data_IF_127428639183
#
_entry.id   IF_127428639183
#
_cell.length_a   1.000
_cell.length_b   1.000
_cell.length_c   1.000
_cell.angle_alpha   90.00
_cell.angle_beta   90.00
_cell.angle_gamma   90.00
#
_symmetry.space_group_name_H-M   'P 1'
#
loop_
_entity.id
_entity.type
_entity.pdbx_description
1 polymer ?
#
# COMPACT_ATOMS: atom_id res chain seq x y z
N UNK A 1 0.12 1.28 -20.51
CA UNK A 1 0.02 0.57 -19.81
C UNK A 1 0.69 -1.01 -20.48
N UNK A 2 2.36 -1.40 -19.71
CA UNK A 2 2.88 -2.46 -20.23
C UNK A 2 2.28 -3.62 -20.18
N UNK A 3 1.74 -4.28 -20.92
CA UNK A 3 1.26 -5.61 -21.15
C UNK A 3 1.83 -6.71 -19.70
N UNK A 4 3.20 -6.50 -19.29
CA UNK A 4 3.65 -7.65 -18.54
C UNK A 4 3.53 -7.78 -17.33
N UNK A 5 2.78 -6.26 -16.17
CA UNK A 5 2.08 -6.81 -15.20
C UNK A 5 0.60 -7.41 -15.03
N UNK A 6 -0.13 -6.68 -16.20
CA UNK A 6 -1.45 -6.94 -16.33
C UNK A 6 -1.88 -8.30 -15.13
N UNK A 7 -1.24 -9.23 -15.93
CA UNK A 7 -1.73 -10.42 -14.76
C UNK A 7 -1.51 -10.63 -12.95
N UNK A 8 -0.39 -9.98 -12.77
CA UNK A 8 0.34 -9.66 -11.50
C UNK A 8 -0.74 -8.64 -10.96
N UNK A 9 -0.81 -7.63 -11.60
CA UNK A 9 -1.81 -6.59 -11.10
C UNK A 9 -3.50 -7.26 -10.81
N UNK A 10 -3.94 -8.14 -11.59
CA UNK A 10 -5.10 -8.60 -11.51
C UNK A 10 -5.38 -9.83 -10.43
N UNK A 11 -4.32 -10.53 -10.28
CA UNK A 11 -4.09 -11.34 -9.44
C UNK A 11 -4.04 -10.61 -8.01
N UNK A 12 -3.01 -9.99 -7.93
CA UNK A 12 -2.98 -9.55 -6.13
C UNK A 12 -4.19 -8.54 -5.91
N UNK A 13 -5.02 -7.75 -7.15
CA UNK A 13 -6.24 -7.24 -6.79
C UNK A 13 -7.28 -8.40 -6.18
N UNK A 14 -7.52 -9.28 -7.23
CA UNK A 14 -8.29 -10.38 -6.83
C UNK A 14 -8.24 -11.06 -5.39
N UNK A 15 -7.00 -11.27 -4.84
CA UNK A 15 -6.32 -11.63 -3.39
C UNK A 15 -6.84 -10.69 -2.71
N UNK A 16 -6.59 -9.27 -2.96
CA UNK A 16 -6.92 -8.06 -2.06
C UNK A 16 -8.18 -8.14 -1.33
N UNK A 17 -8.90 -8.31 -2.23
CA UNK A 17 -10.54 -8.14 -2.13
C UNK A 17 -11.08 -9.46 -1.60
N UNK A 18 -10.71 -10.67 -1.76
CA UNK A 18 -11.44 -11.50 -1.15
C UNK A 18 -11.01 -11.47 0.44
N UNK A 19 -9.96 -10.72 1.06
CA UNK A 19 -10.12 -10.61 2.31
C UNK A 19 -10.60 -9.20 2.73
N UNK A 20 -11.66 -8.26 2.44
CA UNK A 20 -11.95 -7.37 2.69
C UNK A 20 -12.73 -8.18 4.02
N UNK A 21 -12.78 -6.56 5.20
CA UNK A 21 -13.25 -7.06 6.06
C UNK A 21 -12.41 -8.14 7.20
N UNK A 22 -11.35 -8.20 6.77
CA UNK A 22 -10.29 -8.85 8.07
C UNK A 22 -9.79 -8.12 8.73
N UNK A 23 -9.57 -9.02 9.46
CA UNK A 23 -8.85 -7.60 10.81
C UNK A 23 -7.31 -8.34 11.22
N UNK A 24 -7.28 -9.20 11.15
CA UNK A 24 -5.48 -9.71 10.86
C UNK A 24 -4.66 -9.11 10.52
N UNK A 25 -4.70 -8.03 9.77
CA UNK A 25 -3.84 -7.19 8.73
C UNK A 25 -4.15 -5.67 9.50
N UNK A 26 -4.37 -6.20 10.77
CA UNK A 26 -4.65 -4.56 11.47
C UNK A 26 -3.16 -4.03 11.97
N UNK A 27 -2.80 -2.88 11.49
CA UNK A 27 -1.41 -1.96 11.60
C UNK A 27 -0.76 -2.49 10.79
N UNK A 28 -0.48 -3.46 9.76
CA UNK A 28 0.28 -4.17 8.82
C UNK A 28 -0.14 -3.80 7.50
N UNK A 29 -0.36 -2.67 7.12
CA UNK A 29 -0.31 -2.19 5.70
C UNK A 29 0.41 -2.53 4.53
N UNK A 30 1.93 -2.71 5.19
CA UNK A 30 2.95 -2.68 4.24
C UNK A 30 2.61 -4.28 3.90
N UNK A 31 2.70 -4.70 4.49
CA UNK A 31 2.77 -6.38 4.80
C UNK A 31 1.53 -6.67 3.97
N UNK A 32 -0.03 -6.15 4.06
CA UNK A 32 -0.94 -6.66 3.44
C UNK A 32 -0.45 -6.29 1.86
N UNK A 33 -0.12 -5.11 1.26
CA UNK A 33 -0.20 -4.67 -0.19
C UNK A 33 0.75 -5.41 -0.78
N UNK A 34 2.49 -6.39 0.34
CA UNK A 34 3.64 -6.84 -0.22
C UNK A 34 2.78 -8.55 -0.50
N UNK A 35 2.13 -8.99 0.48
CA UNK A 35 1.40 -10.51 0.06
C UNK A 35 0.51 -10.03 -0.27
N UNK A 36 -0.02 -9.02 -1.41
CA UNK A 36 -1.27 -9.32 -1.96
C UNK A 36 -0.59 -9.46 -3.34
N UNK A 37 0.56 -8.76 -3.62
CA UNK A 37 1.46 -9.31 -5.02
C UNK A 37 2.30 -10.94 -4.67
N UNK A 38 2.52 -10.74 -3.28
CA UNK A 38 3.59 -11.82 -3.24
C UNK A 38 2.97 -13.23 -3.36
N UNK A 39 2.04 -13.52 -2.95
CA UNK A 39 1.28 -14.53 -1.89
C UNK A 39 0.41 -14.82 -3.17
N UNK A 40 -0.60 -13.84 -4.22
CA UNK A 40 -1.56 -14.31 -5.49
C UNK A 40 -0.38 -14.57 -6.62
N UNK A 41 0.86 -14.12 -7.02
CA UNK A 41 1.89 -14.41 -7.94
C UNK A 41 2.83 -15.71 -8.13
N UNK A 42 2.94 -15.95 -6.55
CA UNK A 42 4.21 -16.77 -5.70
C UNK A 42 5.82 -16.10 -6.50
N UNK A 43 5.58 -14.53 -6.14
CA UNK A 43 7.26 -13.92 -5.78
C UNK A 43 7.21 -13.47 -5.14
N UNK A 44 8.64 -13.00 -4.74
CA UNK A 44 8.95 -11.95 -3.36
C UNK A 44 9.55 -10.40 -3.77
N UNK A 45 8.89 -9.43 -3.41
CA UNK A 45 8.79 -8.23 -4.17
C UNK A 45 9.80 -7.43 -3.15
N UNK A 46 10.47 -6.50 -2.76
CA UNK A 46 11.22 -6.21 -2.18
C UNK A 46 11.36 -4.20 -1.93
N UNK A 47 11.00 -3.91 -1.06
CA UNK A 47 10.73 -2.89 -0.43
C UNK A 47 11.44 -2.13 1.07
N UNK A 48 11.19 -0.77 2.14
CA UNK A 48 11.39 -0.31 3.48
C UNK A 48 11.34 -1.48 4.36
N UNK A 49 11.33 -1.56 5.38
CA UNK A 49 10.44 -2.09 6.55
C UNK A 49 9.80 -1.44 7.07
N UNK A 50 9.16 -0.50 6.41
CA UNK A 50 8.03 0.64 6.92
C UNK A 50 7.41 1.37 6.26
N UNK A 51 6.17 1.29 5.57
CA UNK A 51 5.44 1.84 4.55
C UNK A 51 6.15 3.38 4.41
N UNK A 52 6.45 4.20 5.49
CA UNK A 52 7.67 5.35 4.88
C UNK A 52 8.46 4.98 4.14
N UNK A 53 9.31 4.09 4.46
CA UNK A 53 10.63 4.10 3.96
C UNK A 53 10.56 3.17 2.94
N UNK A 54 9.51 2.65 2.22
CA UNK A 54 9.26 1.75 0.99
C UNK A 54 8.65 3.17 0.06
N UNK A 55 8.06 4.18 0.42
CA UNK A 55 7.63 5.29 -0.45
C UNK A 55 8.93 6.00 -0.96
N UNK A 56 9.65 6.29 0.13
CA UNK A 56 11.23 6.75 -0.04
C UNK A 56 12.28 5.95 -0.85
N UNK A 57 12.21 4.60 -0.60
CA UNK A 57 12.37 3.74 -1.56
C UNK A 57 12.14 3.97 -3.33
N UNK A 58 11.05 4.00 -3.55
CA UNK A 58 10.01 3.82 -4.09
C UNK A 58 9.99 5.23 -4.83
N UNK A 59 10.37 6.45 -4.77
CA UNK A 59 10.08 7.90 -4.88
C UNK A 59 8.72 8.08 -5.11
N UNK A 60 7.85 7.66 -4.35
CA UNK A 60 6.09 7.64 -4.46
C UNK A 60 6.26 9.45 -4.69
N UNK A 61 6.82 10.27 -3.78
CA UNK A 61 6.71 11.99 -4.12
C UNK A 61 6.69 12.37 -5.63
N UNK A 62 7.82 11.36 -6.36
CA UNK A 62 7.82 12.29 -7.41
C UNK A 62 6.39 11.84 -8.73
N UNK A 63 5.50 10.84 -8.36
CA UNK A 63 4.05 10.73 -8.99
C UNK A 63 2.83 11.17 -8.32
N UNK A 64 2.72 12.40 -7.74
CA UNK A 64 1.73 13.05 -7.13
C UNK A 64 0.60 12.62 -8.19
N UNK A 65 -0.90 13.06 -7.78
CA UNK A 65 -2.38 12.82 -8.89
C UNK A 65 -2.88 11.83 -8.56
N UNK A 66 -3.57 11.30 -9.52
CA UNK A 66 -4.46 9.56 -9.54
C UNK A 66 -3.61 8.85 -9.48
N UNK A 67 -3.36 7.51 -8.92
CA UNK A 67 -2.78 6.57 -9.01
C UNK A 67 -3.47 5.77 -10.43
N UNK A 68 -2.32 4.85 -10.67
CA UNK A 68 -3.01 3.77 -11.68
C UNK A 68 -3.01 2.76 -11.13
N UNK A 69 -3.68 1.78 -11.47
CA UNK A 69 -3.99 0.41 -11.39
C UNK A 69 -3.07 -0.49 -10.87
N UNK A 70 -2.97 -0.98 -10.22
CA UNK A 70 -2.16 -1.92 -9.53
C UNK A 70 -1.04 -0.87 -8.73
N UNK A 71 -0.93 0.24 -8.97
CA UNK A 71 0.31 0.65 -8.10
C UNK A 71 -0.13 0.77 -6.59
N UNK A 72 1.05 1.06 -5.78
CA UNK A 72 1.07 1.44 -3.98
C UNK A 72 0.87 2.81 -3.98
N UNK A 73 -0.05 2.95 -3.43
CA UNK A 73 -0.50 4.47 -3.06
C UNK A 73 0.15 4.57 -1.38
N UNK A 74 0.73 5.68 -1.26
CA UNK A 74 1.53 6.03 0.14
C UNK A 74 1.13 7.32 0.77
N UNK A 75 1.23 7.50 2.07
CA UNK A 75 0.57 8.33 3.06
C UNK A 75 1.79 8.41 4.09
N UNK A 76 2.25 9.59 4.65
CA UNK A 76 2.60 9.63 5.75
C UNK A 76 1.62 9.72 7.06
N UNK A 77 1.98 8.81 8.11
CA UNK A 77 1.41 8.71 9.31
C UNK A 77 1.90 8.47 10.30
N UNK A 78 2.13 9.82 11.30
CA UNK A 78 3.42 9.68 12.43
C UNK A 78 2.33 8.89 13.59
N UNK A 79 3.07 7.99 14.40
CA UNK A 79 2.88 7.55 15.65
C UNK A 79 3.63 7.42 16.74
N UNK A 80 3.54 6.89 18.08
CA UNK A 80 3.97 6.18 18.88
C UNK A 80 3.92 4.75 19.03
N UNK A 81 5.28 4.27 18.43
CA UNK A 81 5.40 2.60 18.91
C UNK A 81 6.49 2.34 19.47
N UNK A 82 6.41 1.61 20.62
CA UNK A 82 7.53 1.61 21.70
C UNK A 82 7.87 2.30 22.28
N UNK A 83 7.44 3.72 22.14
CA UNK A 83 7.78 4.49 23.13
C UNK A 83 8.66 5.68 22.26
N UNK A 84 8.66 5.37 20.71
CA UNK A 84 9.44 5.83 19.47
C UNK A 84 8.66 6.44 18.60
N UNK A 85 8.53 8.07 18.69
CA UNK A 85 7.50 9.03 17.47
C UNK A 85 8.25 8.79 16.45
N UNK A 86 7.77 8.38 15.42
CA UNK A 86 8.08 8.06 13.74
C UNK A 86 7.08 8.12 12.78
N UNK A 87 7.31 8.78 11.83
CA UNK A 87 6.91 8.20 11.17
C UNK A 87 7.01 6.97 10.14
N UNK A 88 5.68 6.10 10.15
CA UNK A 88 5.89 4.88 9.95
C UNK A 88 5.18 4.58 8.31
N UNK A 89 4.49 5.91 8.17
CA UNK A 89 3.78 5.91 6.84
C UNK A 89 2.09 4.58 7.01
N UNK A 90 1.61 5.27 5.71
CA UNK A 90 0.24 4.08 5.59
C UNK A 90 0.67 3.82 4.16
N UNK A 91 -0.08 2.41 3.06
CA UNK A 91 -0.14 2.17 1.88
C UNK A 91 -1.03 1.52 1.98
N UNK A 92 -2.04 1.66 0.48
CA UNK A 92 -2.68 0.78 -0.70
C UNK A 92 -1.92 0.40 -1.48
N UNK A 93 -2.83 -0.66 -1.89
CA UNK A 93 -3.10 -1.36 -3.47
C UNK A 93 -4.10 -0.42 -4.42
N UNK A 94 -3.78 0.27 -5.26
CA UNK A 94 -4.85 0.90 -6.33
C UNK A 94 -5.72 -0.17 -6.97
N UNK A 95 -7.01 -0.24 -6.87
CA UNK A 95 -7.89 -0.96 -7.89
C UNK A 95 -8.35 -0.16 -9.08
N UNK A 96 -7.72 0.80 -9.44
CA UNK A 96 -8.71 2.10 -10.31
C UNK A 96 -9.56 3.16 -10.14
N UNK A 97 -9.59 3.60 -10.98
CA UNK A 97 -11.10 4.74 -10.40
C UNK A 97 -11.01 5.15 -8.97
N UNK A 98 -9.66 5.75 -8.87
CA UNK A 98 -9.01 6.56 -7.62
C UNK A 98 -9.62 5.91 -6.26
N UNK A 99 -10.30 4.44 -6.76
CA UNK A 99 -10.09 3.39 -5.28
C UNK A 99 -8.79 2.76 -4.45
N UNK A 100 -8.61 2.53 -3.62
CA UNK A 100 -7.19 1.92 -2.95
C UNK A 100 -7.74 0.91 -2.25
N UNK A 101 -7.42 -0.09 -1.82
CA UNK A 101 -7.81 -1.26 -0.72
C UNK A 101 -6.09 -1.15 -0.04
N UNK A 102 -7.05 -1.48 0.96
CA UNK A 102 -5.62 -1.25 2.36
C UNK A 102 -5.89 -1.74 3.73
N UNK A 103 -4.87 -2.19 4.69
CA UNK A 103 -5.10 -2.41 5.87
C UNK A 103 -5.30 -1.27 6.93
N UNK A 104 -6.48 -0.97 7.51
CA UNK A 104 -6.29 0.00 8.46
C UNK A 104 -6.81 -0.64 9.99
N UNK A 105 -7.35 -0.81 10.57
CA UNK A 105 -8.08 -1.82 11.26
C UNK A 105 -8.45 -2.81 11.06
N UNK A 106 -9.11 -2.58 10.01
CA UNK A 106 -10.18 -3.67 8.67
C UNK A 106 -9.30 -3.46 7.52
N UNK A 107 -9.09 -4.77 6.54
CA UNK A 107 -9.26 -4.54 5.27
C UNK A 107 -10.16 -4.00 4.63
N UNK A 108 -9.73 -2.77 3.79
CA UNK A 108 -11.73 -1.76 3.77
C UNK A 108 -10.87 -1.38 2.19
N UNK A 109 -12.36 -0.56 1.69
CA UNK A 109 -11.87 0.26 0.04
C UNK A 109 -11.88 1.76 0.34
N UNK A 110 -11.45 2.67 0.14
CA UNK A 110 -11.85 3.58 -0.12
C UNK A 110 -11.10 4.57 -1.62
N UNK A 111 -11.49 6.02 -1.88
CA UNK A 111 -11.23 6.84 -2.50
C UNK A 111 -9.51 7.25 -1.48
N UNK A 112 -8.78 7.09 -2.80
CA UNK A 112 -7.29 7.36 -2.39
C UNK A 112 -7.81 8.70 -1.60
N UNK A 113 -7.97 9.74 -1.66
CA UNK A 113 -7.87 11.21 -0.89
C UNK A 113 -8.73 10.99 0.24
N UNK A 114 -9.65 10.23 0.58
CA UNK A 114 -10.46 10.00 1.52
C UNK A 114 -9.47 9.37 2.88
N UNK A 115 -8.88 8.37 2.34
CA UNK A 115 -7.66 8.20 3.35
C UNK A 115 -7.59 8.84 4.47
N UNK A 116 -7.58 10.16 3.82
CA UNK A 116 -7.04 11.16 4.52
C UNK A 116 -7.62 11.58 5.58
N UNK A 117 -9.14 11.38 5.55
CA UNK A 117 -10.31 11.93 6.48
C UNK A 117 -10.74 10.57 7.39
N UNK A 118 -9.59 9.70 7.14
CA UNK A 118 -10.19 8.50 8.34
C UNK A 118 -9.79 8.38 9.44
N UNK A 119 -10.04 8.30 10.94
CA UNK A 119 -9.72 8.41 12.42
C UNK A 119 -9.00 7.91 12.42
N UNK A 120 -7.93 8.16 12.90
CA UNK A 120 -6.54 7.67 13.35
C UNK A 120 -6.66 7.02 14.77
N UNK A 121 -5.57 5.41 15.34
CA UNK A 121 -5.42 5.35 16.83
C UNK A 121 -5.60 6.56 17.74
N UNK A 122 -5.84 6.39 18.82
CA UNK A 122 -5.23 7.33 19.55
C UNK A 122 -3.08 7.19 19.42
N UNK A 123 -3.15 9.18 19.73
CA UNK A 123 -1.62 9.45 19.11
C UNK A 123 -1.12 9.59 17.87
N UNK A 124 -1.90 8.77 17.19
CA UNK A 124 -1.33 9.11 15.55
C UNK A 124 -2.32 10.24 14.82
N UNK A 125 -0.95 10.62 13.91
CA UNK A 125 -1.63 11.79 13.18
C UNK A 125 -2.66 11.12 11.79
N UNK A 126 -3.77 11.78 11.45
CA UNK A 126 -4.03 11.23 10.06
C UNK A 126 -3.22 10.99 8.71
N UNK A 127 -3.32 9.93 8.14
CA UNK A 127 -3.09 9.89 6.74
C UNK A 127 -2.98 11.34 5.97
N UNK A 128 -1.51 11.76 5.07
CA UNK A 128 -1.49 12.52 4.41
C UNK A 128 -0.87 11.87 3.27
N UNK A 129 -1.00 11.96 1.92
CA UNK A 129 -1.49 11.75 0.68
C UNK A 129 0.37 12.25 0.46
N UNK A 130 1.34 10.79 0.36
CA UNK A 130 2.33 11.61 -0.32
C UNK A 130 2.28 11.12 -1.99
N UNK A 131 1.76 10.45 -2.78
CA UNK A 131 2.15 10.19 -4.04
C UNK A 131 1.50 8.29 -4.24
N UNK A 132 2.49 7.84 -4.72
CA UNK A 132 2.21 6.32 -5.78
C UNK A 132 3.66 5.84 -6.48
N UNK A 133 3.33 4.65 -6.34
CA UNK A 133 4.87 3.71 -6.93
C UNK A 133 4.28 3.02 -8.12
N UNK A 134 4.59 2.79 -9.46
CA UNK A 134 4.14 2.40 -10.18
C UNK A 134 4.35 0.44 -10.01
N UNK A 135 3.89 0.20 -10.57
CA UNK A 135 4.19 -1.31 -10.93
C UNK A 135 5.24 -2.19 -11.25
N UNK A 136 6.18 -1.14 -12.25
CA UNK A 136 7.41 -1.41 -12.63
C UNK A 136 8.16 -1.15 -11.26
N UNK A 137 7.96 -0.28 -10.65
CA UNK A 137 9.05 -0.07 -9.64
C UNK A 137 8.64 -1.23 -8.33
N UNK A 138 7.63 -1.22 -7.72
CA UNK A 138 7.08 -2.42 -7.30
C UNK A 138 8.15 -3.57 -7.22
N UNK A 139 7.99 -4.32 -8.88
CA UNK A 139 8.58 -5.31 -9.16
C UNK A 139 10.32 -5.38 -9.42
N UNK A 140 10.39 -4.08 -9.26
CA UNK A 140 12.34 -3.70 -9.44
C UNK A 140 12.72 -4.94 -8.63
N UNK A 141 13.72 -5.58 -9.40
CA UNK A 141 14.51 -6.72 -9.27
C UNK A 141 13.91 -7.77 -8.04
N UNK A 142 12.62 -7.97 -8.84
CA UNK A 142 11.47 -9.03 -7.90
C UNK A 142 12.37 -10.60 -8.02
N UNK A 143 12.06 -11.88 -7.40
CA UNK A 143 12.46 -13.29 -7.40
C UNK A 143 10.99 -13.69 -7.69
N UNK A 144 10.92 -14.94 -8.60
CA UNK A 144 10.27 -15.41 -8.99
C UNK A 144 10.45 -16.83 -7.23
N UNK A 145 9.47 -17.21 -6.19
CA UNK A 145 9.71 -18.13 -5.62
C UNK A 145 9.28 -20.26 -5.77
#
# INVERSE_FOLDING_TARGET
MSAEFDEYIHNAIAWAKQRLGITTYAARCLAFVEDAYEQSNHVEIFGGSTAQATADEYGAAQNPGVPPIGSFVFYNCSGRVNGELKDWGHVGLCLGDGQVIHAWNTVRIDDYLAVQDLEPAPTWTPPRYIGWAPVERIFAGYRQK
#
